data_IF_725520969637
#
_entry.id   IF_725520969637
#
_cell.length_a   1.000
_cell.length_b   1.000
_cell.length_c   1.000
_cell.angle_alpha   90.00
_cell.angle_beta   90.00
_cell.angle_gamma   90.00
#
_symmetry.space_group_name_H-M   'P 1'
#
loop_
_entity.id
_entity.type
_entity.pdbx_description
1 polymer ?
#
# COMPACT_ATOMS: atom_id res chain seq x y z
N UNK A 1 -26.48 -21.46 31.53
CA UNK A 1 -25.46 -21.54 30.73
C UNK A 1 -25.45 -19.78 30.45
N UNK A 2 -24.81 -18.78 31.23
CA UNK A 2 -24.55 -17.30 30.61
C UNK A 2 -24.26 -17.24 28.78
N UNK A 3 -24.84 -16.83 28.07
CA UNK A 3 -24.76 -16.29 26.54
C UNK A 3 -23.89 -15.42 26.58
N UNK A 4 -22.57 -15.34 26.44
CA UNK A 4 -21.60 -14.30 26.56
C UNK A 4 -22.27 -13.40 25.46
N UNK A 5 -22.44 -12.02 25.31
CA UNK A 5 -23.00 -11.47 24.05
C UNK A 5 -21.52 -10.83 23.51
N UNK A 6 -21.15 -11.52 22.96
CA UNK A 6 -19.49 -10.79 21.94
C UNK A 6 -20.08 -9.20 21.45
N UNK A 7 -19.14 -8.72 22.42
CA UNK A 7 -19.12 -7.02 21.56
C UNK A 7 -18.63 -7.34 20.36
N UNK A 8 -19.21 -6.34 19.19
CA UNK A 8 -18.82 -5.87 18.15
C UNK A 8 -17.27 -5.49 18.46
N UNK A 9 -16.89 -5.08 19.60
CA UNK A 9 -15.65 -4.52 19.77
C UNK A 9 -14.47 -6.02 19.62
N UNK A 10 -15.10 -6.81 20.30
CA UNK A 10 -14.06 -7.94 20.16
C UNK A 10 -13.72 -8.84 18.82
N UNK A 11 -14.68 -8.61 18.13
CA UNK A 11 -14.65 -9.19 16.76
C UNK A 11 -13.70 -8.77 15.66
N UNK A 12 -13.42 -7.46 15.72
CA UNK A 12 -12.60 -6.53 14.90
C UNK A 12 -11.04 -6.80 15.47
N UNK A 13 -10.79 -6.88 16.41
CA UNK A 13 -9.49 -7.38 17.04
C UNK A 13 -8.73 -8.67 16.81
N UNK A 14 -9.45 -9.97 16.42
CA UNK A 14 -9.24 -11.40 16.49
C UNK A 14 -8.51 -11.09 14.87
N UNK A 15 -9.16 -10.04 13.97
CA UNK A 15 -9.30 -10.59 12.15
C UNK A 15 -7.87 -9.31 11.91
N UNK A 16 -8.13 -8.37 12.16
CA UNK A 16 -7.26 -7.61 11.56
C UNK A 16 -5.72 -6.64 12.43
N UNK A 17 -6.64 -7.00 14.09
CA UNK A 17 -5.52 -6.83 15.21
C UNK A 17 -3.99 -6.99 15.16
N UNK A 18 -3.85 -8.26 14.10
CA UNK A 18 -2.74 -8.55 13.80
C UNK A 18 -1.90 -8.26 12.42
N UNK A 19 -2.97 -7.88 11.97
CA UNK A 19 -2.25 -7.85 10.61
C UNK A 19 -1.38 -6.28 10.17
N UNK A 20 -0.09 -6.00 10.06
CA UNK A 20 0.71 -4.95 9.72
C UNK A 20 0.07 -3.75 8.60
N UNK A 21 -0.13 -2.49 8.91
CA UNK A 21 -0.08 -1.58 8.21
C UNK A 21 1.09 -1.24 7.22
N UNK A 22 1.84 -1.80 7.48
CA UNK A 22 3.28 -1.81 6.75
C UNK A 22 3.57 -2.49 5.45
N UNK A 23 3.59 -1.98 4.84
CA UNK A 23 3.59 -2.45 3.01
C UNK A 23 2.20 -2.15 3.06
N UNK A 24 1.18 -1.89 3.02
CA UNK A 24 0.04 -1.88 2.73
C UNK A 24 -0.45 -0.01 2.67
N UNK A 25 0.07 0.63 3.10
CA UNK A 25 0.17 2.37 3.11
C UNK A 25 -0.50 2.79 2.06
N UNK A 26 0.22 2.35 0.88
CA UNK A 26 -0.79 3.56 -0.73
C UNK A 26 -1.87 3.07 -0.71
N UNK A 27 -2.44 1.71 -0.24
CA UNK A 27 -3.52 1.07 -1.04
C UNK A 27 -4.63 1.65 0.20
N UNK A 28 -4.04 1.61 1.37
CA UNK A 28 -4.80 2.39 2.75
C UNK A 28 -5.03 4.00 2.40
N UNK A 29 -4.34 4.78 1.73
CA UNK A 29 -4.28 6.32 1.04
C UNK A 29 -4.90 6.37 -0.01
N UNK A 30 -5.43 5.69 -0.80
CA UNK A 30 -6.13 5.67 -1.71
C UNK A 30 -7.46 5.69 -1.43
N UNK A 31 -8.02 4.34 -0.82
CA UNK A 31 -9.03 4.59 0.35
C UNK A 31 -9.71 5.71 1.31
N UNK A 32 -8.67 6.20 1.84
CA UNK A 32 -8.53 7.77 2.58
C UNK A 32 -8.86 8.85 1.16
N UNK A 33 -8.29 8.99 -0.15
CA UNK A 33 -8.34 10.05 -0.82
C UNK A 33 -9.62 10.55 -0.90
N UNK A 34 -10.82 9.41 -0.84
CA UNK A 34 -12.37 9.04 -1.61
C UNK A 34 -13.04 10.10 -0.04
N UNK A 35 -12.27 10.41 0.54
CA UNK A 35 -13.14 11.33 1.97
C UNK A 35 -12.76 12.42 1.93
N UNK A 36 -13.65 13.24 1.50
CA UNK A 36 -13.41 14.53 1.52
C UNK A 36 -13.30 15.73 2.78
N UNK A 37 -13.46 14.96 3.80
CA UNK A 37 -13.12 15.92 5.06
C UNK A 37 -11.43 15.52 5.37
N UNK A 38 -11.00 14.18 5.08
CA UNK A 38 -9.86 14.15 5.21
C UNK A 38 -9.02 14.85 4.14
N UNK A 39 -9.05 14.53 2.82
CA UNK A 39 -8.64 15.32 1.99
C UNK A 39 -8.66 17.10 2.49
N UNK A 40 -9.69 17.78 2.59
CA UNK A 40 -9.84 18.54 3.06
C UNK A 40 -8.93 19.18 4.41
N UNK A 41 -8.82 18.35 5.33
CA UNK A 41 -8.09 18.66 6.28
C UNK A 41 -7.03 18.04 6.98
N UNK A 42 -6.01 17.84 6.32
CA UNK A 42 -5.18 16.87 6.18
C UNK A 42 -4.18 16.87 7.31
N UNK A 43 -4.19 18.19 8.41
CA UNK A 43 -3.70 18.40 9.75
C UNK A 43 -4.53 18.10 10.38
N UNK A 44 -5.67 17.93 10.52
CA UNK A 44 -6.44 17.11 11.58
C UNK A 44 -6.51 15.44 11.16
N UNK A 45 -6.12 14.58 9.92
CA UNK A 45 -5.78 13.62 9.89
C UNK A 45 -4.21 13.44 10.74
N UNK A 46 -3.25 14.31 10.67
CA UNK A 46 -2.18 14.05 11.55
C UNK A 46 -2.35 14.14 12.70
N UNK A 47 -2.97 14.78 12.97
CA UNK A 47 -3.32 14.82 14.57
C UNK A 47 -3.94 13.57 15.15
N UNK A 48 -5.27 12.79 14.56
CA UNK A 48 -5.94 11.95 14.17
C UNK A 48 -4.75 10.66 14.51
N UNK A 49 -3.36 10.50 13.80
CA UNK A 49 -2.49 9.50 13.64
C UNK A 49 -0.94 10.08 14.63
N UNK A 50 -1.48 10.97 16.23
CA UNK A 50 -0.74 11.50 16.81
C UNK A 50 0.83 11.59 16.13
N UNK A 51 1.12 12.39 14.94
CA UNK A 51 2.12 12.35 14.05
C UNK A 51 2.40 14.11 14.05
N UNK A 52 3.51 14.71 14.90
CA UNK A 52 3.70 16.19 15.36
C UNK A 52 3.40 16.46 13.79
N UNK A 53 2.73 17.68 13.99
CA UNK A 53 2.88 18.77 13.01
C UNK A 53 4.21 19.80 12.69
N UNK A 54 5.28 19.31 12.79
CA UNK A 54 6.42 19.78 11.84
C UNK A 54 5.95 20.16 10.80
N UNK A 55 6.64 21.05 9.76
CA UNK A 55 6.51 21.83 8.44
C UNK A 55 6.92 20.46 7.73
N UNK A 56 5.75 19.35 7.53
CA UNK A 56 5.64 18.36 7.25
C UNK A 56 6.80 18.06 5.67
N UNK A 57 7.24 17.10 5.37
CA UNK A 57 8.00 17.10 3.95
C UNK A 57 6.92 17.04 2.75
N UNK A 58 5.79 15.96 4.01
CA UNK A 58 4.59 15.67 2.73
C UNK A 58 4.30 16.77 1.91
N UNK A 59 4.59 18.43 2.17
CA UNK A 59 3.48 19.00 1.22
C UNK A 59 4.64 19.60 -0.02
N UNK A 60 5.20 19.23 -0.07
CA UNK A 60 6.52 19.44 -1.41
C UNK A 60 5.73 18.12 -2.44
N UNK A 61 5.00 17.39 -2.15
CA UNK A 61 4.15 16.33 -3.38
C UNK A 61 2.87 16.81 -3.52
N UNK A 62 2.54 16.85 -4.48
CA UNK A 62 0.73 17.60 -5.00
C UNK A 62 0.21 16.31 -4.99
N UNK A 63 0.31 15.08 -5.29
CA UNK A 63 -0.49 13.95 -5.03
C UNK A 63 -1.19 13.90 -3.32
N UNK A 64 -2.25 13.52 -3.19
CA UNK A 64 -2.79 13.08 -1.78
C UNK A 64 -2.37 12.04 -1.42
N UNK A 65 -2.59 11.00 -2.06
CA UNK A 65 -1.91 9.29 -1.93
C UNK A 65 -0.90 9.71 -1.71
N UNK A 66 0.34 10.11 -2.38
CA UNK A 66 1.84 10.35 -1.78
C UNK A 66 1.78 10.70 -0.59
N UNK A 67 1.35 11.75 -0.05
CA UNK A 67 1.21 12.60 1.12
C UNK A 67 1.12 11.35 2.15
N UNK A 68 -0.45 11.31 2.09
CA UNK A 68 -0.83 10.45 3.02
C UNK A 68 0.06 8.66 3.25
N UNK A 69 0.13 8.42 2.18
CA UNK A 69 1.31 6.84 2.34
C UNK A 69 2.55 7.52 3.18
N UNK A 70 3.26 8.63 2.89
CA UNK A 70 4.51 8.55 3.85
C UNK A 70 4.10 9.34 5.28
N UNK A 71 2.80 9.63 5.65
CA UNK A 71 2.62 9.68 6.73
C UNK A 71 2.11 8.45 7.06
N UNK A 72 1.25 7.78 6.71
CA UNK A 72 1.15 6.22 7.52
C UNK A 72 3.04 5.46 7.27
N UNK A 73 3.23 5.68 6.75
CA UNK A 73 4.87 5.45 6.66
C UNK A 73 5.94 5.60 8.43
N UNK A 74 5.75 7.12 8.16
CA UNK A 74 6.12 7.87 9.64
C UNK A 74 5.21 6.78 10.89
N UNK A 75 4.23 7.11 10.62
CA UNK A 75 3.06 6.37 11.59
C UNK A 75 3.76 4.63 12.23
N UNK A 76 3.95 4.12 10.90
CA UNK A 76 4.43 2.62 11.39
C UNK A 76 5.64 2.56 11.90
N UNK A 77 6.93 3.68 11.20
CA UNK A 77 7.96 3.81 11.80
C UNK A 77 7.93 4.16 13.36
N UNK A 78 7.27 4.73 14.17
CA UNK A 78 6.64 5.84 15.08
C UNK A 78 6.38 4.21 16.52
N UNK A 79 5.16 3.63 15.52
CA UNK A 79 4.60 2.46 16.46
C UNK A 79 5.38 1.23 16.29
N UNK A 80 6.01 0.79 15.26
CA UNK A 80 6.15 -0.39 14.70
C UNK A 80 5.40 -1.94 14.99
N UNK A 81 5.27 -2.50 15.23
CA UNK A 81 4.87 -3.51 15.54
C UNK A 81 3.34 -3.48 16.19
N UNK A 82 2.92 -2.24 16.72
CA UNK A 82 2.19 -2.13 17.06
C UNK A 82 0.94 -0.96 16.04
N UNK A 83 1.54 -0.74 14.93
CA UNK A 83 1.06 0.00 13.87
C UNK A 83 0.31 -1.04 12.98
N UNK A 84 -0.61 -1.42 13.01
CA UNK A 84 -1.83 -2.76 12.92
C UNK A 84 -3.17 -1.92 12.18
N UNK A 85 -3.38 -2.99 11.31
CA UNK A 85 -4.86 -2.60 11.00
C UNK A 85 -6.10 -2.09 11.65
N UNK A 86 -6.04 -3.03 12.80
CA UNK A 86 -7.21 -2.58 13.75
C UNK A 86 -6.67 -1.40 14.60
N UNK A 87 -5.97 -1.04 15.03
CA UNK A 87 -5.94 0.22 15.34
C UNK A 87 -6.03 1.29 14.22
N UNK A 88 -5.42 1.12 13.16
CA UNK A 88 -6.07 2.52 12.29
C UNK A 88 -7.19 2.33 12.35
N UNK A 89 -8.23 1.29 11.80
CA UNK A 89 -9.67 1.24 11.95
C UNK A 89 -10.13 2.05 12.72
N UNK A 90 -9.85 1.64 14.58
CA UNK A 90 -10.18 2.70 15.59
C UNK A 90 -10.06 3.76 15.67
N UNK A 91 -8.76 4.20 15.27
CA UNK A 91 -8.32 5.84 14.94
C UNK A 91 -9.45 6.69 13.82
N UNK A 92 -9.90 5.86 12.70
CA UNK A 92 -10.47 6.24 12.07
C UNK A 92 -12.25 6.34 12.38
N UNK A 93 -12.44 5.51 12.96
CA UNK A 93 -13.51 5.25 13.81
C UNK A 93 -13.60 6.52 14.74
N UNK A 94 -12.76 6.54 15.84
CA UNK A 94 -12.65 7.78 16.66
C UNK A 94 -12.82 9.04 16.27
N UNK A 95 -12.13 9.26 15.00
CA UNK A 95 -12.25 10.56 13.92
C UNK A 95 -13.39 10.45 13.22
N UNK A 96 -14.63 9.75 13.45
CA UNK A 96 -15.69 9.76 12.58
C UNK A 96 -16.03 9.78 10.92
N UNK A 97 -14.32 8.76 10.75
CA UNK A 97 -14.32 8.57 9.49
C UNK A 97 -14.82 6.92 9.21
N UNK A 98 -16.11 6.78 9.56
CA UNK A 98 -16.82 5.28 9.44
C UNK A 98 -16.55 4.79 7.93
N UNK A 99 -16.94 5.32 7.10
CA UNK A 99 -17.04 4.92 5.66
C UNK A 99 -15.41 3.91 5.18
N UNK A 100 -14.06 5.02 5.96
CA UNK A 100 -12.71 4.74 5.31
C UNK A 100 -12.85 2.97 6.16
N UNK A 101 -12.60 3.49 7.37
CA UNK A 101 -12.75 2.53 8.06
C UNK A 101 -13.28 1.23 7.93
N UNK A 102 -14.31 1.06 7.56
CA UNK A 102 -15.51 0.10 6.74
C UNK A 102 -14.44 -0.25 5.77
N UNK A 103 -14.51 0.51 4.46
CA UNK A 103 -13.43 -0.09 3.75
C UNK A 103 -11.98 -0.64 3.58
N UNK A 104 -11.59 0.08 4.61
CA UNK A 104 -9.88 -0.34 4.92
C UNK A 104 -10.45 -1.58 5.73
N UNK A 105 -10.90 -2.25 6.46
CA UNK A 105 -11.75 -3.35 6.91
C UNK A 105 -12.11 -4.36 5.96
N UNK A 106 -12.97 -4.06 5.13
CA UNK A 106 -13.14 -5.21 3.83
C UNK A 106 -12.15 -5.00 2.87
N UNK A 107 -11.49 -4.43 2.62
CA UNK A 107 -10.09 -4.73 1.44
C UNK A 107 -9.37 -5.66 2.00
N UNK A 108 -9.35 -5.79 3.68
CA UNK A 108 -7.95 -5.92 4.36
C UNK A 108 -8.63 -7.60 5.04
N UNK A 109 -9.44 -7.53 5.32
CA UNK A 109 -10.37 -8.42 5.86
C UNK A 109 -10.49 -9.78 4.68
N UNK A 110 -10.93 -9.38 3.38
CA UNK A 110 -11.03 -10.44 2.50
C UNK A 110 -10.08 -10.79 1.91
N UNK A 111 -8.61 -9.84 1.89
CA UNK A 111 -7.58 -10.40 1.82
C UNK A 111 -6.73 -11.60 2.57
N UNK A 112 -7.47 -12.51 3.68
CA UNK A 112 -7.44 -13.64 4.01
C UNK A 112 -7.11 -14.54 2.33
N UNK A 113 -7.80 -14.29 1.58
CA UNK A 113 -7.30 -15.13 0.03
C UNK A 113 -6.42 -15.03 -0.13
N UNK A 114 -5.49 -13.68 0.31
CA UNK A 114 -4.38 -13.33 -0.40
C UNK A 114 -2.97 -13.84 0.44
N UNK A 115 -3.50 -14.06 1.60
CA UNK A 115 -2.53 -13.89 2.32
C UNK A 115 -1.75 -15.68 2.53
N UNK A 116 -0.94 -15.69 2.59
CA UNK A 116 0.42 -16.67 2.92
C UNK A 116 0.19 -17.95 1.69
N UNK A 117 -1.00 -18.33 1.06
CA UNK A 117 -1.47 -19.08 -0.05
C UNK A 117 -0.40 -18.73 -1.17
N UNK A 118 -0.35 -17.29 -1.06
CA UNK A 118 -0.06 -16.66 -2.47
C UNK A 118 1.66 -16.89 -2.73
N UNK A 119 2.14 -16.51 -1.56
CA UNK A 119 3.85 -16.96 -1.10
C UNK A 119 4.30 -18.21 -0.99
N UNK A 120 3.30 -19.31 -0.42
CA UNK A 120 3.61 -20.86 0.14
C UNK A 120 3.43 -21.29 -1.84
N UNK A 121 2.39 -20.92 -2.61
CA UNK A 121 2.56 -21.71 -4.15
C UNK A 121 3.83 -21.49 -4.96
N UNK A 122 4.02 -20.32 -4.12
CA UNK A 122 5.45 -19.38 -5.56
C UNK A 122 6.72 -19.69 -5.00
N UNK A 123 6.84 -20.21 -3.63
CA UNK A 123 8.01 -21.39 -3.17
C UNK A 123 8.38 -22.46 -3.91
N UNK A 124 7.43 -22.86 -4.49
CA UNK A 124 7.00 -24.30 -5.13
C UNK A 124 8.01 -24.45 -6.95
N UNK A 125 7.38 -23.29 -7.26
CA UNK A 125 7.63 -23.01 -8.69
C UNK A 125 8.74 -21.95 -8.88
N UNK A 126 9.57 -22.31 -9.49
CA UNK A 126 11.30 -21.41 -9.60
C UNK A 126 10.68 -19.88 -10.36
N UNK A 127 10.83 -18.97 -8.79
CA UNK A 127 10.10 -17.37 -8.91
C UNK A 127 10.59 -16.86 -10.90
N UNK A 128 10.04 -16.15 -11.20
CA UNK A 128 10.32 -15.62 -12.46
C UNK A 128 10.94 -13.96 -12.38
N UNK A 129 12.07 -13.88 -12.40
CA UNK A 129 12.86 -12.48 -12.66
C UNK A 129 12.66 -11.65 -13.08
N UNK A 130 12.33 -10.72 -13.07
CA UNK A 130 11.71 -9.34 -13.85
C UNK A 130 12.82 -9.03 -14.84
N UNK A 131 13.99 -8.98 -14.35
CA UNK A 131 14.80 -8.96 -15.54
C UNK A 131 14.61 -9.31 -17.15
N UNK A 132 14.61 -8.03 -17.85
CA UNK A 132 14.07 -8.18 -19.08
C UNK A 132 12.95 -8.63 -19.67
N UNK A 133 11.72 -8.23 -18.23
CA UNK A 133 10.49 -8.27 -18.28
C UNK A 133 10.24 -6.73 -18.23
N UNK A 134 11.15 -5.84 -18.14
CA UNK A 134 10.07 -4.44 -16.91
C UNK A 134 9.28 -4.14 -18.33
N UNK A 135 9.45 -3.83 -19.57
CA UNK A 135 8.31 -3.58 -20.42
C UNK A 135 7.25 -3.70 -20.62
N UNK A 136 6.77 -5.46 -20.27
CA UNK A 136 5.77 -6.09 -19.95
C UNK A 136 5.15 -5.58 -18.67
N UNK A 137 6.05 -6.05 -17.88
CA UNK A 137 5.48 -5.62 -16.56
C UNK A 137 4.65 -3.94 -16.54
N UNK A 138 5.33 -3.21 -16.69
CA UNK A 138 5.00 -1.43 -17.09
C UNK A 138 3.51 -1.34 -18.14
N UNK A 139 3.74 -2.41 -19.06
CA UNK A 139 2.13 -2.61 -20.14
C UNK A 139 1.11 -3.31 -19.05
N UNK A 140 1.66 -3.86 -17.96
CA UNK A 140 0.30 -4.29 -17.69
C UNK A 140 0.13 -3.05 -16.23
N UNK A 141 0.85 -2.75 -15.47
CA UNK A 141 0.97 -1.17 -14.89
C UNK A 141 0.30 -0.20 -15.31
N UNK A 142 0.41 -0.15 -16.75
CA UNK A 142 -0.29 0.94 -17.22
C UNK A 142 -1.88 1.25 -17.82
N UNK A 143 -2.06 0.09 -17.71
CA UNK A 143 -3.45 -0.22 -17.73
C UNK A 143 -4.14 0.19 -15.76
N UNK A 144 -3.66 -0.02 -14.92
CA UNK A 144 -3.94 0.92 -13.90
C UNK A 144 -4.15 2.45 -13.75
N UNK A 145 -5.37 3.02 -13.80
CA UNK A 145 -5.49 4.21 -13.04
C UNK A 145 -4.35 4.76 -12.37
N UNK A 146 -4.33 4.18 -11.01
CA UNK A 146 -3.38 4.82 -9.67
C UNK A 146 -1.78 4.79 -10.05
N UNK A 147 -1.31 3.81 -11.42
CA UNK A 147 0.10 3.73 -11.53
C UNK A 147 0.15 5.05 -12.73
N UNK A 148 -0.52 4.64 -13.99
CA UNK A 148 -0.51 5.41 -15.04
C UNK A 148 -0.68 7.33 -15.16
N UNK A 149 -1.40 7.26 -14.38
CA UNK A 149 -1.76 8.87 -14.12
C UNK A 149 -0.49 9.40 -12.75
N UNK A 150 -0.01 8.38 -11.73
CA UNK A 150 0.87 8.91 -10.91
C UNK A 150 1.70 7.91 -10.66
N UNK A 151 2.75 8.19 -11.48
CA UNK A 151 4.03 7.12 -11.44
C UNK A 151 4.91 6.88 -10.22
N UNK A 152 4.58 7.94 -9.11
CA UNK A 152 4.86 8.56 -8.07
C UNK A 152 4.40 7.36 -6.90
N UNK A 153 3.20 6.93 -7.10
CA UNK A 153 2.72 5.67 -6.40
C UNK A 153 3.13 4.43 -6.08
N UNK A 154 3.55 4.07 -7.38
CA UNK A 154 4.38 2.92 -7.92
C UNK A 154 5.66 2.98 -7.47
N UNK A 155 6.09 3.52 -7.16
CA UNK A 155 7.67 4.48 -6.72
C UNK A 155 7.58 4.48 -5.07
N UNK A 156 6.38 4.40 -4.74
CA UNK A 156 6.41 4.60 -2.79
C UNK A 156 5.50 2.87 -2.79
N UNK A 157 4.35 2.43 -3.34
CA UNK A 157 4.48 1.25 -3.46
C UNK A 157 5.73 -0.13 -3.02
N UNK A 158 6.98 0.17 -4.24
CA UNK A 158 7.66 -0.38 -3.90
C UNK A 158 8.57 -0.23 -2.78
N UNK A 159 8.45 0.62 -1.92
CA UNK A 159 8.94 1.26 -0.67
C UNK A 159 10.78 1.35 -1.08
N UNK A 160 10.63 2.09 -2.35
CA UNK A 160 12.17 2.83 -2.78
C UNK A 160 12.40 4.16 -1.87
N UNK A 161 13.97 3.82 -1.75
CA UNK A 161 14.60 5.24 -1.14
C UNK A 161 14.14 6.83 -1.90
N UNK A 162 13.41 7.43 -0.96
CA UNK A 162 12.83 8.88 -1.05
C UNK A 162 13.89 9.72 -1.73
N UNK A 163 14.98 9.59 -1.40
CA UNK A 163 16.54 10.30 -2.37
C UNK A 163 16.30 10.35 -3.92
N UNK A 164 15.61 8.87 -4.20
CA UNK A 164 15.89 8.70 -5.49
C UNK A 164 14.09 9.00 -6.04
N UNK A 165 12.98 9.93 -5.40
CA UNK A 165 12.08 9.95 -6.06
C UNK A 165 11.89 10.86 -7.08
N UNK A 166 13.05 12.26 -7.56
CA UNK A 166 12.87 13.16 -8.56
C UNK A 166 13.30 12.46 -9.39
N UNK A 167 14.26 11.36 -9.47
CA UNK A 167 15.23 10.51 -10.38
C UNK A 167 14.11 9.91 -11.39
N UNK A 168 13.39 9.32 -10.50
CA UNK A 168 12.50 8.09 -11.49
C UNK A 168 11.26 8.46 -11.56
N UNK A 169 10.52 9.72 -11.04
CA UNK A 169 9.09 10.42 -11.40
C UNK A 169 9.67 11.27 -12.26
N UNK A 170 10.16 11.85 -13.45
CA UNK A 170 10.79 13.07 -13.35
C UNK A 170 9.87 13.28 -15.14
N UNK A 171 10.17 11.54 -15.96
CA UNK A 171 9.88 11.92 -16.83
C UNK A 171 8.37 11.76 -17.32
N UNK A 172 7.90 12.30 -19.01
CA UNK A 172 6.41 12.52 -19.01
C UNK A 172 6.05 11.46 -19.47
N UNK A 173 6.54 9.74 -19.62
CA UNK A 173 6.28 8.96 -20.00
C UNK A 173 6.07 8.24 -18.93
N UNK A 174 4.69 7.78 -18.77
CA UNK A 174 4.76 6.73 -17.62
C UNK A 174 5.79 5.07 -17.75
N UNK A 175 5.45 4.85 -18.64
CA UNK A 175 6.25 3.70 -19.44
C UNK A 175 7.91 3.35 -19.21
N UNK A 176 8.53 4.99 -18.97
CA UNK A 176 10.10 5.11 -18.73
C UNK A 176 10.66 5.03 -17.58
N UNK A 177 9.41 6.13 -16.91
CA UNK A 177 9.43 5.90 -15.27
C UNK A 177 9.19 4.42 -14.64
N UNK A 178 8.17 3.96 -15.03
CA UNK A 178 7.80 2.68 -14.22
C UNK A 178 9.34 1.60 -14.91
N UNK A 179 9.60 1.74 -16.55
CA UNK A 179 10.86 0.59 -16.46
C UNK A 179 12.08 0.85 -15.53
N UNK A 180 12.25 2.21 -15.26
CA UNK A 180 13.32 2.58 -14.54
C UNK A 180 13.19 2.30 -13.16
N UNK A 181 12.20 2.37 -12.59
CA UNK A 181 11.25 1.93 -11.37
C UNK A 181 11.67 0.61 -10.41
N UNK A 182 11.46 -0.37 -11.98
CA UNK A 182 11.40 -1.17 -11.66
C UNK A 182 12.69 -2.10 -11.79
N UNK A 183 14.03 -1.37 -12.53
CA UNK A 183 14.92 -2.12 -12.59
C UNK A 183 15.70 -1.63 -11.06
N UNK A 184 15.93 -0.46 -10.52
CA UNK A 184 16.16 -0.32 -9.29
C UNK A 184 15.47 -1.12 -8.18
N UNK A 185 14.32 -1.34 -8.22
CA UNK A 185 13.78 -2.29 -7.17
C UNK A 185 13.83 -3.50 -7.03
N UNK A 186 14.49 -4.22 -8.28
CA UNK A 186 14.62 -5.64 -8.50
C UNK A 186 16.42 -5.31 -8.03
N UNK A 187 17.21 -4.79 -8.08
CA UNK A 187 18.60 -3.94 -7.76
C UNK A 187 18.69 -4.25 -6.62
N UNK A 188 18.05 -3.48 -5.73
CA UNK A 188 18.00 -3.60 -4.33
C UNK A 188 16.90 -4.50 -4.02
N UNK A 189 16.91 -5.64 -4.90
CA UNK A 189 15.59 -6.99 -4.14
C UNK A 189 16.53 -8.30 -5.16
N UNK A 190 18.11 -8.02 -5.65
CA UNK A 190 18.52 -9.33 -5.88
C UNK A 190 18.07 -10.41 -6.53
N UNK A 191 17.83 -11.18 -4.84
CA UNK A 191 17.42 -12.44 -4.73
C UNK A 191 15.80 -13.08 -4.91
N UNK A 192 14.85 -11.32 -4.64
CA UNK A 192 13.52 -11.26 -4.82
C UNK A 192 12.66 -11.12 -5.61
N UNK A 193 13.60 -9.98 -6.70
CA UNK A 193 12.94 -8.82 -7.99
C UNK A 193 12.67 -9.83 -8.56
N UNK A 194 11.21 -10.33 -8.30
CA UNK A 194 10.05 -11.93 -9.04
C UNK A 194 8.85 -10.99 -9.27
N UNK A 195 8.22 -11.35 -10.43
CA UNK A 195 7.01 -10.94 -10.86
C UNK A 195 5.80 -11.85 -9.66
N UNK A 196 6.57 -12.62 -9.18
CA UNK A 196 5.40 -12.94 -7.99
C UNK A 196 5.42 -12.02 -7.15
N UNK A 197 6.69 -11.59 -6.34
CA UNK A 197 6.87 -10.81 -4.98
C UNK A 197 5.91 -9.12 -5.52
N UNK A 198 6.47 -8.70 -6.72
CA UNK A 198 5.75 -7.68 -7.29
C UNK A 198 4.07 -7.86 -7.35
N UNK A 199 3.70 -8.94 -7.84
CA UNK A 199 1.98 -9.36 -7.74
C UNK A 199 1.48 -9.15 -6.47
N UNK A 200 2.39 -10.04 -5.69
CA UNK A 200 1.91 -9.59 -3.85
C UNK A 200 2.02 -8.49 -3.68
N UNK A 201 3.02 -7.90 -4.01
CA UNK A 201 3.06 -6.23 -3.22
C UNK A 201 2.00 -5.62 -3.89
N UNK A 202 1.46 -5.64 -4.90
CA UNK A 202 0.55 -5.37 -5.57
C UNK A 202 -1.16 -5.43 -5.39
N UNK A 203 -1.05 -6.48 -4.79
CA UNK A 203 -2.15 -7.14 -4.42
C UNK A 203 -2.81 -6.40 -2.53
N UNK A 204 -1.28 -6.64 -1.62
CA UNK A 204 -1.20 -6.15 -0.70
C UNK A 204 -1.73 -4.72 -0.93
N UNK A 205 -1.51 -3.66 -1.43
CA UNK A 205 -2.44 -2.37 -2.37
C UNK A 205 -3.10 -2.79 -2.67
N UNK A 206 -4.06 -3.56 -2.81
CA UNK A 206 -5.50 -3.31 -2.73
C UNK A 206 -6.22 -3.22 -4.82
N UNK A 207 -4.31 -3.56 -5.34
CA UNK A 207 -4.68 -4.31 -6.53
C UNK A 207 -5.25 -5.47 -7.56
N UNK A 208 -5.87 -6.57 -6.66
CA UNK A 208 -5.81 -7.83 -7.05
C UNK A 208 -5.63 -8.31 -8.06
N UNK A 209 -6.70 -7.86 -9.35
CA UNK A 209 -6.25 -7.33 -11.06
C UNK A 209 -5.31 -7.06 -11.55
N UNK A 210 -4.73 -6.23 -11.21
CA UNK A 210 -3.38 -5.63 -11.46
C UNK A 210 -2.43 -6.65 -11.73
N UNK A 211 -2.71 -7.63 -10.26
CA UNK A 211 -1.55 -8.33 -9.61
C UNK A 211 -1.51 -9.92 -10.58
N UNK A 212 -3.19 -10.33 -10.74
CA UNK A 212 -3.47 -11.17 -11.51
C UNK A 212 -2.85 -11.58 -12.64
N UNK A 213 -2.94 -10.49 -13.46
CA UNK A 213 -2.40 -10.31 -14.96
C UNK A 213 -1.02 -10.11 -14.58
N UNK A 214 -0.03 -9.93 -13.86
CA UNK A 214 1.48 -9.59 -13.45
C UNK A 214 1.60 -11.29 -13.55
N UNK A 215 0.60 -11.77 -12.42
CA UNK A 215 1.36 -13.49 -12.75
C UNK A 215 1.13 -14.48 -13.84
N UNK A 216 0.37 -14.03 -14.40
CA UNK A 216 0.24 -14.60 -15.61
C UNK A 216 1.44 -14.13 -17.28
N UNK A 217 2.12 -13.44 -16.57
CA UNK A 217 3.31 -13.08 -17.55
C UNK A 217 4.75 -14.46 -16.99
N UNK A 218 4.87 -14.82 -17.95
CA UNK A 218 5.59 -16.00 -18.50
C UNK A 218 7.09 -15.79 -19.09
#
# INVERSE_FOLDING_TARGET
MSEKRVSCSDFYEDVLGNKPVAGREMGIAEILEENANIKRNLPAFLNLLNLNSSPTLYDIFPDFVVKVTLMLRDWVAMYKRRANLGKLVEILKSGKHFNCAARIWKMFERSDHFDESWELEDERKSPVSITGQESKISLVLDNNPSFCMHVERLFLMLNLPLELFKVYTTQPIFMKNSNLILKVWKDMNEKNGTIQRLASIVAQNGHPYTAEKLRLLK
#
